data_IF_727050842320
#
_entry.id   IF_727050842320
#
_cell.length_a   1.000
_cell.length_b   1.000
_cell.length_c   1.000
_cell.angle_alpha   90.00
_cell.angle_beta   90.00
_cell.angle_gamma   90.00
#
_symmetry.space_group_name_H-M   'P 1'
#
loop_
_entity.id
_entity.type
_entity.pdbx_description
1 polymer ?
#
# COMPACT_ATOMS: atom_id res chain seq x y z
N UNK A 1 -7.41 -18.90 -4.24
CA UNK A 1 -7.06 -17.96 -4.49
C UNK A 1 -7.79 -16.98 -4.72
N UNK A 2 -7.65 -15.46 -3.98
CA UNK A 2 -8.24 -14.20 -4.13
C UNK A 2 -7.96 -13.17 -5.15
N UNK A 3 -6.50 -13.22 -5.27
CA UNK A 3 -5.64 -12.50 -6.01
C UNK A 3 -4.16 -13.25 -6.29
N UNK A 4 -3.25 -12.82 -7.57
CA UNK A 4 -2.04 -13.27 -7.77
C UNK A 4 -1.46 -11.19 -7.83
N UNK A 5 -0.20 -11.60 -6.93
CA UNK A 5 0.24 -10.26 -6.92
C UNK A 5 1.77 -10.42 -7.24
N UNK A 6 2.35 -9.98 -8.18
CA UNK A 6 3.60 -9.63 -8.94
C UNK A 6 4.17 -11.07 -8.90
N UNK A 7 3.24 -12.20 -9.87
CA UNK A 7 3.60 -13.41 -9.98
C UNK A 7 4.93 -13.71 -10.82
N UNK A 8 5.37 -12.51 -11.73
CA UNK A 8 6.66 -12.66 -12.52
C UNK A 8 7.18 -10.91 -12.58
N UNK A 9 8.43 -11.09 -13.24
CA UNK A 9 8.57 -9.47 -12.69
C UNK A 9 7.72 -8.46 -13.73
N UNK A 10 7.89 -7.25 -13.01
CA UNK A 10 6.91 -6.42 -13.16
C UNK A 10 7.16 -5.81 -14.84
N UNK A 11 8.44 -5.63 -15.04
CA UNK A 11 8.78 -5.26 -16.25
C UNK A 11 8.22 -5.78 -17.94
N UNK A 12 7.96 -7.44 -17.83
CA UNK A 12 7.51 -8.09 -18.48
C UNK A 12 5.85 -8.31 -18.30
N UNK A 13 5.35 -7.06 -19.06
CA UNK A 13 4.34 -6.48 -19.65
C UNK A 13 3.43 -7.67 -20.43
N UNK A 14 4.15 -8.28 -21.67
CA UNK A 14 3.43 -9.31 -22.41
C UNK A 14 3.28 -10.64 -21.92
N UNK A 15 4.18 -10.80 -20.30
CA UNK A 15 4.07 -12.18 -19.65
C UNK A 15 2.63 -11.68 -19.06
N UNK A 16 2.68 -10.76 -18.79
CA UNK A 16 1.69 -10.23 -17.76
C UNK A 16 0.51 -9.83 -18.75
N UNK A 17 0.18 -9.80 -20.16
CA UNK A 17 -0.78 -10.02 -21.11
C UNK A 17 -1.08 -11.56 -21.46
N UNK A 18 -0.18 -12.45 -21.45
CA UNK A 18 -0.38 -13.64 -21.52
C UNK A 18 -1.17 -14.36 -20.38
N UNK A 19 -0.60 -14.07 -19.09
CA UNK A 19 -1.43 -14.20 -18.00
C UNK A 19 -2.33 -14.15 -17.54
N UNK A 20 -2.95 -13.02 -18.48
CA UNK A 20 -4.31 -11.98 -17.93
C UNK A 20 -5.02 -12.56 -18.41
N UNK A 21 -4.95 -13.31 -19.87
CA UNK A 21 -5.60 -14.24 -20.56
C UNK A 21 -6.09 -15.54 -20.38
N UNK A 22 -5.18 -16.42 -19.33
CA UNK A 22 -5.44 -17.72 -18.97
C UNK A 22 -5.33 -17.79 -17.51
N UNK A 23 -5.15 -16.86 -16.95
CA UNK A 23 -5.58 -17.00 -15.24
C UNK A 23 -6.80 -17.29 -14.99
N UNK A 24 -7.53 -18.12 -14.29
CA UNK A 24 -9.25 -17.94 -13.89
C UNK A 24 -9.26 -17.12 -12.58
N UNK A 25 -7.93 -16.69 -11.67
CA UNK A 25 -7.89 -15.66 -11.06
C UNK A 25 -7.32 -14.18 -11.20
N UNK A 26 -7.91 -12.84 -10.34
CA UNK A 26 -7.56 -11.59 -10.29
C UNK A 26 -5.88 -11.56 -10.31
N UNK A 27 -5.24 -11.01 -10.95
CA UNK A 27 -4.33 -10.58 -11.18
C UNK A 27 -3.78 -8.95 -11.07
N UNK A 28 -2.90 -8.67 -10.12
CA UNK A 28 -2.25 -6.80 -9.35
C UNK A 28 -1.18 -7.30 -9.61
N UNK A 29 -0.47 -5.52 -9.96
CA UNK A 29 0.93 -5.40 -9.70
C UNK A 29 0.78 -4.33 -8.90
N UNK A 30 1.92 -4.68 -7.86
CA UNK A 30 2.08 -3.63 -6.76
C UNK A 30 3.03 -2.55 -6.98
N UNK A 31 2.67 -1.49 -7.28
CA UNK A 31 3.05 -0.17 -8.27
C UNK A 31 2.86 1.39 -7.11
N UNK A 32 3.68 1.53 -7.41
CA UNK A 32 4.05 3.10 -6.26
C UNK A 32 3.97 4.56 -7.45
N UNK A 33 3.84 4.05 -8.46
CA UNK A 33 4.07 5.33 -9.49
C UNK A 33 3.17 5.65 -10.61
N UNK A 34 2.58 6.87 -10.83
CA UNK A 34 1.64 6.82 -11.82
C UNK A 34 2.44 6.46 -13.22
N UNK A 35 2.99 5.87 -14.26
CA UNK A 35 3.90 5.88 -15.22
C UNK A 35 3.60 4.33 -15.77
N UNK A 36 3.95 3.82 -14.60
CA UNK A 36 3.80 1.90 -14.61
C UNK A 36 2.21 2.00 -14.50
N UNK A 37 1.66 2.57 -13.50
CA UNK A 37 0.02 2.01 -13.73
C UNK A 37 -0.60 2.50 -14.94
N UNK A 38 -0.58 3.49 -15.53
CA UNK A 38 -0.76 3.99 -16.95
C UNK A 38 -0.11 2.72 -18.46
N UNK A 39 1.11 2.56 -17.73
CA UNK A 39 1.71 1.56 -18.72
C UNK A 39 0.91 0.24 -18.40
N UNK A 40 0.37 -0.20 -17.50
CA UNK A 40 -0.18 -1.50 -17.43
C UNK A 40 -1.41 -1.49 -17.57
N UNK A 41 -2.57 -0.08 -17.77
CA UNK A 41 -3.74 0.02 -17.87
C UNK A 41 -3.81 0.09 -19.51
N UNK A 42 -2.92 0.44 -19.90
CA UNK A 42 -2.75 0.64 -21.43
C UNK A 42 -2.06 -0.11 -22.41
N UNK A 43 -1.80 -0.80 -21.65
CA UNK A 43 -1.15 -2.66 -22.53
C UNK A 43 -2.35 -3.04 -23.33
N UNK A 44 -1.84 -4.08 -24.03
CA UNK A 44 -2.94 -5.22 -24.58
C UNK A 44 -3.95 -4.03 -25.63
N UNK A 45 -3.51 -3.01 -25.85
CA UNK A 45 -4.26 -2.10 -26.47
C UNK A 45 -5.46 -1.21 -25.75
N UNK A 46 -5.49 -0.75 -25.06
CA UNK A 46 -5.90 -0.44 -24.16
C UNK A 46 -6.84 -1.12 -22.91
N UNK A 47 -6.76 -2.52 -23.06
CA UNK A 47 -7.14 -3.18 -22.33
C UNK A 47 -6.52 -3.28 -21.06
N UNK A 48 -5.76 -3.66 -20.73
CA UNK A 48 -5.16 -3.88 -19.03
C UNK A 48 -4.79 -4.79 -19.29
N UNK A 49 -3.74 -5.05 -18.52
CA UNK A 49 -3.06 -6.39 -18.13
C UNK A 49 -3.60 -6.82 -16.69
N UNK A 50 -4.41 -5.85 -15.81
CA UNK A 50 -4.55 -6.60 -14.32
C UNK A 50 -5.95 -6.35 -14.16
N UNK A 51 -6.59 -6.71 -12.91
CA UNK A 51 -7.92 -6.79 -12.35
C UNK A 51 -7.98 -5.71 -11.65
N UNK A 52 -6.65 -5.22 -10.21
CA UNK A 52 -6.85 -4.60 -9.67
C UNK A 52 -5.13 -4.23 -8.83
N UNK A 53 -4.68 -3.55 -8.29
CA UNK A 53 -3.35 -2.89 -8.14
C UNK A 53 -3.11 -3.13 -6.36
N UNK A 54 -2.36 -3.62 -5.70
CA UNK A 54 -1.30 -3.14 -4.77
C UNK A 54 -0.38 -1.51 -4.92
N UNK A 55 -1.28 -0.65 -4.00
CA UNK A 55 -0.53 0.44 -4.50
C UNK A 55 0.11 0.88 -2.97
N UNK A 56 0.98 1.52 -3.29
CA UNK A 56 2.72 2.12 -2.07
C UNK A 56 2.16 3.41 -2.44
N UNK A 57 3.66 4.08 -2.03
CA UNK A 57 4.62 5.45 -1.94
C UNK A 57 3.66 6.26 -0.74
N UNK A 58 3.63 7.62 -1.17
CA UNK A 58 3.74 8.54 -0.12
C UNK A 58 1.99 8.56 0.15
N UNK A 59 1.74 8.86 1.37
CA UNK A 59 -0.09 10.04 1.33
C UNK A 59 -0.83 10.29 0.18
N UNK A 60 0.18 10.95 -0.63
CA UNK A 60 -0.32 12.16 -1.56
C UNK A 60 0.32 10.87 -3.28
N UNK A 61 1.10 10.56 -3.10
CA UNK A 61 1.42 9.14 -4.02
C UNK A 61 -0.11 8.33 -4.50
N UNK A 62 0.15 7.33 -3.20
CA UNK A 62 -1.37 6.34 -3.01
C UNK A 62 -2.52 6.95 -3.44
N UNK A 63 -3.05 8.63 -2.72
CA UNK A 63 -3.94 8.77 -3.25
C UNK A 63 -3.98 9.20 -4.82
N UNK A 64 -3.33 9.74 -5.33
CA UNK A 64 -3.11 10.00 -7.11
C UNK A 64 -2.88 8.47 -7.63
N UNK A 65 -2.45 7.67 -7.17
CA UNK A 65 -2.55 6.47 -7.75
C UNK A 65 -3.97 5.25 -7.75
N UNK A 66 -5.15 5.35 -6.99
CA UNK A 66 -5.51 4.96 -6.08
C UNK A 66 -6.85 5.80 -7.15
N UNK A 67 -6.67 6.96 -7.07
CA UNK A 67 -7.87 8.02 -8.12
C UNK A 67 -7.48 7.65 -9.39
N UNK A 68 -6.76 6.76 -9.91
CA UNK A 68 -5.93 6.67 -11.10
C UNK A 68 -6.95 5.61 -11.52
N UNK A 69 -6.63 4.42 -10.54
CA UNK A 69 -7.31 2.92 -10.39
C UNK A 69 -8.75 3.07 -10.48
N UNK A 70 -9.28 4.09 -9.82
CA UNK A 70 -11.09 4.07 -9.64
C UNK A 70 -11.21 4.78 -11.03
N UNK A 71 -10.68 5.91 -11.55
CA UNK A 71 -10.91 6.07 -13.49
C UNK A 71 -11.04 5.16 -14.46
N UNK A 72 -9.66 3.87 -13.77
CA UNK A 72 -10.41 2.71 -14.89
C UNK A 72 -10.89 1.62 -14.70
N UNK A 73 -11.85 1.77 -13.07
CA UNK A 73 -12.73 1.15 -12.53
C UNK A 73 -12.20 -0.01 -12.07
N UNK A 74 -10.91 0.17 -11.63
CA UNK A 74 -10.40 -1.20 -10.67
C UNK A 74 -10.32 -0.60 -8.95
N UNK A 75 -10.48 -1.78 -8.41
CA UNK A 75 -10.61 -1.57 -6.70
C UNK A 75 -8.86 -1.62 -6.87
N UNK A 76 -8.46 -1.23 -5.59
CA UNK A 76 -7.19 -1.55 -5.02
C UNK A 76 -6.90 -1.88 -3.22
N UNK A 77 -5.80 -2.53 -2.95
CA UNK A 77 -5.43 -2.05 -1.39
C UNK A 77 -4.15 -1.49 -1.06
N UNK A 78 -3.96 -1.16 -0.01
CA UNK A 78 -2.90 -0.41 0.73
C UNK A 78 -1.72 -1.35 1.21
N UNK A 79 -0.32 -1.35 0.28
CA UNK A 79 0.75 -2.00 0.65
C UNK A 79 1.52 -1.46 1.70
N UNK A 80 1.83 -2.16 2.65
CA UNK A 80 2.76 -2.27 3.55
C UNK A 80 4.39 -2.10 3.47
N UNK A 81 5.59 -1.82 3.55
CA UNK A 81 6.56 -1.63 3.35
C UNK A 81 7.10 -2.21 4.59
N UNK A 82 6.38 -3.08 5.93
CA UNK A 82 6.94 -3.24 6.90
C UNK A 82 7.76 -2.57 7.97
N UNK A 83 6.75 -0.54 7.43
CA UNK A 83 7.53 0.51 7.92
C UNK A 83 7.16 0.85 9.42
N UNK A 84 7.34 1.51 10.55
CA UNK A 84 7.60 2.14 11.50
C UNK A 84 6.17 2.45 11.88
N UNK A 85 5.47 2.74 13.00
CA UNK A 85 4.13 3.09 13.21
C UNK A 85 3.65 4.07 12.95
N UNK A 86 4.52 5.19 12.61
CA UNK A 86 4.11 6.52 12.03
C UNK A 86 3.97 6.08 10.76
N UNK A 87 4.45 5.57 10.27
CA UNK A 87 3.66 5.17 8.35
C UNK A 87 2.98 4.16 8.47
N UNK A 88 2.26 3.28 9.46
CA UNK A 88 1.82 2.62 9.52
C UNK A 88 0.06 3.15 9.84
N UNK A 89 0.01 4.36 10.76
CA UNK A 89 -1.06 4.91 10.93
C UNK A 89 -1.26 6.25 9.75
N UNK A 90 -0.14 6.29 8.86
CA UNK A 90 -0.52 6.79 7.51
C UNK A 90 -1.08 6.29 6.87
N UNK A 91 -0.61 5.20 6.20
CA UNK A 91 -1.65 4.09 5.66
C UNK A 91 -2.92 3.62 5.74
N UNK A 92 -3.41 4.04 7.46
CA UNK A 92 -5.02 3.49 7.55
C UNK A 92 -5.62 5.17 6.94
N UNK A 93 -5.03 5.78 7.31
CA UNK A 93 -5.68 7.19 6.92
C UNK A 93 -5.26 7.36 5.46
N UNK A 94 -4.87 7.08 4.80
CA UNK A 94 -4.43 6.76 3.09
C UNK A 94 -5.43 5.98 2.43
N UNK A 95 -5.93 4.53 2.53
CA UNK A 95 -6.45 3.73 3.08
C UNK A 95 -7.76 4.17 3.05
N UNK A 96 -8.48 4.48 4.51
CA UNK A 96 -9.58 5.03 4.48
C UNK A 96 -10.42 6.27 3.76
N UNK A 97 -9.15 7.26 3.30
CA UNK A 97 -9.65 8.15 2.16
C UNK A 97 -9.80 7.93 0.66
N UNK A 98 -9.19 6.64 0.21
CA UNK A 98 -9.36 6.51 -0.96
C UNK A 98 -10.99 5.08 -1.49
N UNK A 99 -11.62 5.41 -2.09
CA UNK A 99 -13.24 4.94 -2.11
C UNK A 99 -13.17 3.75 -2.74
N UNK A 100 -12.09 3.27 -3.50
CA UNK A 100 -11.88 1.95 -4.25
C UNK A 100 -10.48 1.26 -3.55
N UNK A 101 -10.02 1.88 -2.42
CA UNK A 101 -9.18 0.67 -1.40
C UNK A 101 -10.42 -0.14 -0.52
N UNK A 102 -10.57 -1.24 -0.82
CA UNK A 102 -11.29 -1.95 -0.58
C UNK A 102 -11.50 -3.39 -0.37
N UNK A 103 -10.23 -3.65 -1.52
CA UNK A 103 -9.63 -5.19 -1.44
C UNK A 103 -8.65 -4.99 0.31
N UNK A 104 -8.33 -6.09 1.08
CA UNK A 104 -7.55 -6.24 2.10
C UNK A 104 -6.11 -6.12 2.32
N UNK A 105 -5.79 -4.33 3.05
CA UNK A 105 -4.73 -3.97 3.03
C UNK A 105 -4.09 -4.75 3.95
N UNK A 106 -2.88 -4.76 3.43
CA UNK A 106 -1.96 -5.88 4.28
C UNK A 106 -0.64 -5.47 5.36
N UNK A 107 -1.15 -4.89 5.93
CA UNK A 107 -0.97 -3.98 7.23
C UNK A 107 -0.29 -4.64 8.21
N UNK A 108 1.07 -5.26 8.42
CA UNK A 108 1.57 -6.36 8.76
C UNK A 108 2.72 -6.12 10.10
N UNK A 109 3.09 -4.37 10.07
CA UNK A 109 4.22 -3.98 10.60
C UNK A 109 4.46 -4.47 11.66
N UNK A 110 3.51 -3.98 12.47
CA UNK A 110 2.90 -4.38 14.06
C UNK A 110 3.06 -5.67 14.52
N UNK A 111 2.98 -6.67 13.90
CA UNK A 111 2.99 -7.73 14.19
C UNK A 111 4.50 -8.13 13.93
N UNK A 112 5.40 -7.76 13.12
CA UNK A 112 6.64 -7.91 12.54
C UNK A 112 7.75 -7.61 13.19
N UNK A 113 7.60 -6.30 14.05
CA UNK A 113 8.28 -6.00 14.66
C UNK A 113 8.24 -5.68 16.62
N UNK A 114 9.65 -5.80 17.12
CA UNK A 114 9.79 -5.46 18.41
C UNK A 114 9.24 -4.48 18.86
N UNK A 115 9.31 -3.18 18.19
CA UNK A 115 8.67 -1.96 18.63
C UNK A 115 8.60 -1.20 17.26
N UNK A 116 7.52 -0.27 17.44
CA UNK A 116 6.77 0.81 16.59
C UNK A 116 7.37 2.19 16.67
N UNK A 117 8.35 2.36 17.71
CA UNK A 117 8.55 3.85 17.63
C UNK A 117 7.12 5.14 18.35
N UNK A 118 6.24 4.65 18.39
CA UNK A 118 4.70 4.95 18.69
C UNK A 118 4.59 4.91 19.98
N UNK A 119 3.47 5.30 21.01
CA UNK A 119 3.32 5.50 22.14
C UNK A 119 2.36 3.73 21.98
N UNK A 120 1.04 4.25 20.77
CA UNK A 120 -0.02 2.94 20.81
C UNK A 120 0.10 2.52 19.29
N UNK A 121 0.52 1.51 19.21
CA UNK A 121 0.14 0.93 17.88
C UNK A 121 -1.05 1.11 17.32
N UNK A 122 -1.14 0.42 16.34
CA UNK A 122 -2.35 0.20 15.53
C UNK A 122 -3.24 -0.89 15.50
N UNK A 123 -4.40 -1.02 16.54
CA UNK A 123 -5.12 -2.25 17.04
C UNK A 123 -5.70 -2.91 15.81
N UNK A 124 -5.32 -4.43 15.99
CA UNK A 124 -6.22 -4.94 14.50
C UNK A 124 -7.41 -5.46 15.51
N UNK A 125 -8.68 -5.03 15.47
CA UNK A 125 -10.35 -6.11 15.85
C UNK A 125 -10.72 -6.12 14.06
N UNK A 126 -11.02 -7.68 14.59
CA UNK A 126 -11.89 -9.00 13.80
C UNK A 126 -11.52 -8.41 12.56
N UNK A 127 -9.88 -7.93 12.39
CA UNK A 127 -9.64 -8.11 11.26
C UNK A 127 -9.59 -6.85 10.03
N UNK A 128 -9.84 -5.80 10.74
CA UNK A 128 -10.08 -4.12 10.45
C UNK A 128 -8.84 -3.18 11.40
N UNK A 129 -8.56 -2.05 10.84
CA UNK A 129 -8.16 -1.35 11.54
C UNK A 129 -8.71 -0.21 11.69
N UNK A 130 -9.18 0.39 12.90
CA UNK A 130 -9.74 1.74 12.88
C UNK A 130 -8.63 2.57 12.59
N UNK A 131 -9.60 3.69 11.53
CA UNK A 131 -9.18 5.20 11.47
C UNK A 131 -8.67 5.58 12.07
N UNK A 132 -7.52 6.32 13.01
CA UNK A 132 -6.38 6.90 14.13
C UNK A 132 -8.01 8.29 14.10
N UNK A 133 -8.51 8.73 14.89
CA UNK A 133 -9.30 9.75 15.26
C UNK A 133 -8.49 11.17 15.98
N UNK A 134 -7.49 11.10 16.18
CA UNK A 134 -6.65 11.95 16.87
C UNK A 134 -5.72 12.93 15.89
N UNK A 135 -5.77 14.13 16.03
CA UNK A 135 -5.62 14.88 14.85
C UNK A 135 -4.30 14.38 14.53
N UNK A 136 -3.77 14.89 13.21
CA UNK A 136 -2.28 14.72 12.36
C UNK A 136 -2.32 13.32 11.98
N UNK A 137 -1.62 12.38 12.03
CA UNK A 137 -1.40 11.22 11.50
C UNK A 137 -2.34 10.04 12.77
N UNK A 138 -2.42 10.89 13.98
CA UNK A 138 -3.16 9.98 15.13
C UNK A 138 -2.36 9.23 15.96
N UNK A 139 -1.17 9.63 15.75
CA UNK A 139 -0.32 8.98 16.86
C UNK A 139 0.88 10.08 17.36
N UNK A 140 1.55 9.54 18.31
CA UNK A 140 2.49 9.95 19.66
C UNK A 140 4.13 9.30 19.80
N UNK A 141 4.69 10.23 19.06
CA UNK A 141 6.08 9.32 18.97
C UNK A 141 6.51 8.67 20.36
N UNK A 142 7.06 7.60 20.82
CA UNK A 142 7.62 7.00 21.82
C UNK A 142 9.06 7.47 22.00
N UNK A 143 8.97 8.77 22.63
CA UNK A 143 10.69 9.06 22.97
C UNK A 143 11.55 8.29 23.70
N UNK A 144 11.26 7.83 24.75
CA UNK A 144 12.11 6.18 25.46
C UNK A 144 11.99 5.23 24.07
N UNK A 145 11.58 4.66 23.22
CA UNK A 145 12.25 4.00 22.87
C UNK A 145 12.55 4.15 21.29
N UNK A 146 12.57 5.84 21.06
CA UNK A 146 13.05 6.49 19.59
C UNK A 146 14.70 6.78 20.47
N UNK A 147 14.54 6.91 21.49
CA UNK A 147 16.43 7.03 22.05
C UNK A 147 17.04 5.50 22.15
N UNK A 148 16.11 4.16 22.54
CA UNK A 148 16.81 3.23 23.24
C UNK A 148 16.74 2.95 21.59
N UNK A 149 16.65 3.02 20.44
CA UNK A 149 16.61 2.33 19.37
C UNK A 149 17.29 3.52 18.30
N UNK A 150 18.03 4.64 18.27
CA UNK A 150 18.83 5.42 17.53
C UNK A 150 19.51 5.00 17.50
N UNK A 151 20.16 4.57 16.25
CA UNK A 151 21.75 4.09 16.32
C UNK A 151 22.80 5.50 15.92
N UNK A 152 22.35 6.21 14.90
CA UNK A 152 22.59 7.77 14.66
C UNK A 152 21.70 9.00 14.28
N UNK A 153 22.74 9.62 14.87
CA UNK A 153 21.74 11.11 14.24
C UNK A 153 22.55 12.18 13.60
N UNK A 154 21.98 12.72 12.57
CA UNK A 154 22.98 13.63 11.96
C UNK A 154 22.11 15.55 11.95
N UNK A 155 22.68 15.96 11.87
CA UNK A 155 22.01 17.92 11.95
C UNK A 155 23.25 17.80 10.36
N UNK A 156 22.05 18.16 9.22
CA UNK A 156 22.18 18.63 8.31
C UNK A 156 21.87 20.17 8.01
N UNK A 157 22.87 20.94 7.75
CA UNK A 157 23.10 22.45 7.82
C UNK A 157 22.98 23.10 6.55
#
# INVERSE_FOLDING_TARGET
>A
VEVFEDPIPKKDIEGYEKMHGVLPFPLAMHLGDGPNMIRALQAAGGKGVVDCFNLGGSLFGFQRNAATAAAAGMTCWHGSGNDLGIMDTAYVHAAAAAPNCTMASDFVGSWTREDDLIVEPIPFVDGYVPTPMKPGLGCEIDYTALERYTQAHEEIR
#
